data_IF_555507671983
#
_entry.id   IF_555507671983
#
_cell.length_a   1.000
_cell.length_b   1.000
_cell.length_c   1.000
_cell.angle_alpha   90.00
_cell.angle_beta   90.00
_cell.angle_gamma   90.00
#
_symmetry.space_group_name_H-M   'P 1'
#
loop_
_entity.id
_entity.type
_entity.pdbx_description
1 polymer ?
#
# COMPACT_ATOMS: atom_id res chain seq x y z
N UNK A 1 -0.31 -50.62 32.11
CA UNK A 1 -1.40 -50.26 31.12
C UNK A 1 -1.37 -48.98 31.23
N UNK A 2 -1.69 -48.59 32.69
CA UNK A 2 -2.41 -47.50 32.80
C UNK A 2 -1.52 -45.89 32.59
N UNK A 3 -0.42 -46.53 32.70
CA UNK A 3 1.01 -45.47 33.02
C UNK A 3 1.62 -44.98 31.40
N UNK A 4 1.23 -46.39 30.15
CA UNK A 4 1.46 -45.45 28.72
C UNK A 4 0.94 -44.80 28.43
N UNK A 5 -0.46 -45.10 28.96
CA UNK A 5 -1.51 -43.79 27.82
C UNK A 5 -1.35 -43.10 28.28
N UNK A 6 -0.88 -42.50 29.55
CA UNK A 6 -0.83 -41.15 30.10
C UNK A 6 0.65 -40.41 29.13
N UNK A 7 1.34 -41.25 28.84
CA UNK A 7 2.72 -40.51 28.32
C UNK A 7 2.26 -40.18 26.51
N UNK A 8 1.23 -41.05 26.23
CA UNK A 8 1.11 -41.20 24.64
C UNK A 8 -0.10 -39.96 24.90
N UNK A 9 -0.72 -39.55 25.84
CA UNK A 9 -1.61 -37.94 25.73
C UNK A 9 -0.55 -36.94 25.75
N UNK A 10 0.17 -36.95 27.02
CA UNK A 10 1.21 -36.11 26.54
C UNK A 10 2.49 -35.37 25.51
N UNK A 11 2.34 -36.33 24.39
CA UNK A 11 3.30 -36.56 23.63
C UNK A 11 1.97 -35.82 22.48
N UNK A 12 0.92 -35.50 22.19
CA UNK A 12 0.17 -35.21 21.44
C UNK A 12 -0.81 -33.27 21.60
N UNK A 13 0.01 -33.48 22.53
CA UNK A 13 -0.19 -32.10 23.10
C UNK A 13 0.69 -31.12 22.73
N UNK A 14 1.52 -31.28 21.98
CA UNK A 14 3.09 -30.46 21.51
C UNK A 14 3.42 -29.77 20.03
N UNK A 15 1.97 -30.42 19.41
CA UNK A 15 1.87 -30.14 17.66
C UNK A 15 1.45 -29.15 16.98
N UNK A 16 0.24 -28.27 17.89
CA UNK A 16 -0.81 -27.59 17.32
C UNK A 16 -0.37 -26.17 17.70
N UNK A 17 1.00 -25.30 18.09
CA UNK A 17 1.18 -24.36 18.79
C UNK A 17 2.20 -23.47 17.52
N UNK A 18 2.94 -24.43 16.40
CA UNK A 18 3.86 -23.50 15.44
C UNK A 18 3.55 -22.67 13.96
N UNK A 19 1.78 -23.38 13.47
CA UNK A 19 1.70 -22.44 12.52
C UNK A 19 1.03 -20.79 12.80
N UNK A 20 1.54 -20.22 13.47
CA UNK A 20 0.97 -18.65 14.13
C UNK A 20 2.23 -18.03 13.77
N UNK A 21 2.11 -17.20 12.59
CA UNK A 21 2.97 -15.86 12.32
C UNK A 21 4.70 -15.98 11.32
N UNK A 22 4.99 -16.66 10.80
CA UNK A 22 5.88 -16.12 10.06
C UNK A 22 6.19 -15.12 9.39
N UNK A 23 4.78 -14.28 9.24
CA UNK A 23 4.33 -12.90 8.78
C UNK A 23 3.45 -12.35 9.41
N UNK A 24 3.72 -10.70 9.22
CA UNK A 24 2.84 -10.03 10.24
C UNK A 24 2.71 -8.62 8.92
N UNK A 25 1.66 -8.86 8.63
CA UNK A 25 1.24 -7.59 7.20
C UNK A 25 2.05 -6.16 8.03
N UNK A 26 2.66 -5.46 7.16
CA UNK A 26 2.90 -3.83 6.98
C UNK A 26 1.98 -2.89 7.78
N UNK A 27 1.91 -2.49 8.69
CA UNK A 27 1.05 -1.60 8.96
C UNK A 27 1.45 -0.30 8.53
N UNK A 28 -0.07 0.74 7.63
CA UNK A 28 0.09 1.69 7.04
C UNK A 28 -0.23 2.83 8.28
N UNK A 29 0.78 3.59 8.23
CA UNK A 29 0.82 4.90 9.48
C UNK A 29 0.13 6.06 8.99
N UNK A 30 0.31 6.66 7.83
CA UNK A 30 0.30 7.71 7.36
C UNK A 30 0.46 7.76 5.79
N UNK A 31 -0.18 8.25 5.56
CA UNK A 31 -0.09 8.60 3.96
C UNK A 31 -0.29 10.39 3.82
N UNK A 32 0.58 10.73 3.31
CA UNK A 32 1.09 12.16 3.33
C UNK A 32 0.52 12.59 1.90
N UNK A 33 -0.05 13.53 1.59
CA UNK A 33 -0.66 14.54 0.61
C UNK A 33 0.22 14.53 -0.33
N UNK A 34 -0.14 14.76 -1.67
CA UNK A 34 0.53 14.64 -2.84
C UNK A 34 1.41 16.02 -2.73
N UNK A 35 2.57 15.92 -3.17
CA UNK A 35 4.18 16.84 -3.41
C UNK A 35 4.57 16.52 -4.68
N UNK A 36 5.29 17.69 -4.98
CA UNK A 36 5.94 17.75 -6.81
C UNK A 36 4.61 17.81 -7.30
N UNK A 37 3.43 18.34 -7.59
CA UNK A 37 2.92 18.26 -8.57
C UNK A 37 3.34 19.09 -9.93
N UNK A 38 3.41 17.91 -10.65
CA UNK A 38 3.35 18.73 -12.52
C UNK A 38 2.53 18.52 -13.11
N UNK A 39 2.02 19.33 -13.67
CA UNK A 39 1.26 19.17 -15.26
C UNK A 39 1.73 20.26 -16.58
N UNK A 40 1.46 18.42 -17.46
CA UNK A 40 1.46 18.69 -18.98
C UNK A 40 0.38 18.26 -20.23
N UNK A 41 0.66 18.16 -20.93
CA UNK A 41 0.01 17.95 -22.37
C UNK A 41 -0.45 16.47 -21.97
N UNK A 42 0.81 16.06 -21.29
CA UNK A 42 0.92 14.22 -20.83
C UNK A 42 -0.47 13.62 -20.05
N UNK A 43 -0.72 14.77 -18.60
CA UNK A 43 -1.21 14.08 -17.83
C UNK A 43 -1.08 15.06 -16.17
N UNK A 44 -0.84 14.31 -15.32
CA UNK A 44 -0.41 14.82 -13.54
C UNK A 44 0.80 14.13 -13.58
N UNK A 45 1.99 14.45 -12.92
CA UNK A 45 2.80 13.52 -12.03
C UNK A 45 2.80 14.08 -10.81
N UNK A 46 2.76 13.11 -9.77
CA UNK A 46 3.28 13.60 -8.34
C UNK A 46 4.07 12.72 -7.56
N UNK A 47 4.46 13.46 -6.65
CA UNK A 47 4.66 12.15 -5.87
C UNK A 47 3.74 12.16 -4.40
N UNK A 48 4.03 10.63 -3.62
CA UNK A 48 3.55 10.57 -2.14
C UNK A 48 4.74 9.39 -1.25
N UNK A 49 4.27 9.77 -0.14
CA UNK A 49 5.29 9.38 0.37
C UNK A 49 3.98 8.40 1.62
N UNK A 50 4.78 7.31 1.81
CA UNK A 50 4.04 6.75 2.68
C UNK A 50 4.70 5.89 3.80
N UNK A 51 3.84 6.36 5.08
CA UNK A 51 4.74 5.87 6.31
C UNK A 51 4.25 4.76 6.70
N UNK A 52 5.39 3.47 6.79
CA UNK A 52 4.47 2.25 7.08
C UNK A 52 5.75 1.65 8.73
N UNK A 53 5.32 0.85 9.12
CA UNK A 53 5.45 0.02 10.19
C UNK A 53 6.00 -1.28 10.18
N UNK A 54 6.91 -1.96 10.34
CA UNK A 54 7.20 -3.53 10.33
C UNK A 54 7.08 -4.11 11.12
N UNK A 55 6.08 -4.58 12.07
CA UNK A 55 5.93 -5.19 13.20
C UNK A 55 6.61 -6.47 13.15
N UNK A 56 7.79 -6.96 12.32
CA UNK A 56 8.29 -8.13 11.66
C UNK A 56 9.72 -8.18 12.57
N UNK A 57 10.10 -9.54 13.30
CA UNK A 57 11.62 -9.53 13.68
C UNK A 57 12.55 -9.22 12.93
N UNK A 58 12.54 -9.16 11.45
CA UNK A 58 13.04 -9.33 10.37
C UNK A 58 12.79 -7.83 9.58
N UNK A 59 14.05 -7.54 8.78
CA UNK A 59 13.38 -6.66 7.94
C UNK A 59 13.17 -7.55 6.10
N UNK A 60 12.06 -6.60 6.08
CA UNK A 60 10.98 -6.48 4.68
C UNK A 60 11.39 -5.52 3.91
N UNK A 61 11.93 -5.57 2.90
CA UNK A 61 11.68 -4.86 1.35
C UNK A 61 10.85 -5.07 0.47
N UNK A 62 10.46 -3.64 0.49
CA UNK A 62 9.48 -3.22 -0.55
C UNK A 62 10.06 -3.07 -2.12
N UNK A 63 9.75 -3.74 -3.24
CA UNK A 63 10.35 -3.82 -4.34
C UNK A 63 9.82 -3.62 -5.57
N UNK A 64 7.99 -3.40 -5.79
CA UNK A 64 7.35 -3.34 -6.27
C UNK A 64 5.90 -2.49 -6.02
N UNK A 65 5.47 -2.11 -6.73
CA UNK A 65 3.58 -1.32 -6.68
C UNK A 65 3.26 -1.87 -8.07
N UNK A 66 2.30 -2.61 -8.01
CA UNK A 66 0.78 -2.81 -9.04
C UNK A 66 -0.21 -2.11 -8.16
N UNK A 67 -0.77 -0.33 -8.40
CA UNK A 67 -1.42 -0.35 -7.56
C UNK A 67 -2.08 1.19 -8.89
N UNK A 68 -3.19 0.60 -8.68
CA UNK A 68 -4.04 1.89 -9.88
C UNK A 68 -5.01 2.86 -8.91
N UNK A 69 -4.83 4.49 -9.66
CA UNK A 69 -5.71 4.89 -9.03
C UNK A 69 -7.12 5.06 -9.64
N UNK A 70 -8.33 5.31 -8.60
CA UNK A 70 -9.05 5.51 -9.13
C UNK A 70 -10.23 6.74 -8.84
N UNK A 71 -11.19 7.37 -9.43
CA UNK A 71 -12.02 8.64 -9.32
C UNK A 71 -13.45 8.39 -9.94
N UNK A 72 -14.02 8.10 -9.41
CA UNK A 72 -15.41 7.74 -9.62
C UNK A 72 -15.62 6.20 -10.17
N UNK A 73 -14.73 5.18 -9.57
CA UNK A 73 -14.55 4.20 -10.51
C UNK A 73 -13.29 3.70 -11.64
N UNK A 74 -13.24 5.27 -12.45
CA UNK A 74 -12.40 4.99 -13.54
C UNK A 74 -11.52 5.35 -13.06
N UNK A 75 -10.65 4.56 -13.63
CA UNK A 75 -9.00 4.64 -13.84
C UNK A 75 -8.49 5.43 -14.13
N UNK A 76 -7.62 6.51 -13.17
CA UNK A 76 -6.82 7.76 -13.83
C UNK A 76 -6.09 7.74 -13.95
N UNK A 77 -5.30 7.37 -12.96
CA UNK A 77 -3.46 7.05 -13.46
C UNK A 77 -3.02 5.36 -12.16
N UNK A 78 -1.24 5.80 -12.47
CA UNK A 78 -1.07 4.37 -11.95
C UNK A 78 0.14 4.79 -10.84
N UNK A 79 0.21 4.03 -9.55
CA UNK A 79 1.00 4.36 -8.26
C UNK A 79 2.42 3.28 -8.42
N UNK A 80 3.52 3.94 -8.59
CA UNK A 80 4.64 3.05 -8.99
C UNK A 80 5.87 3.52 -7.75
N UNK A 81 6.41 2.35 -7.18
CA UNK A 81 7.49 2.55 -6.56
C UNK A 81 8.67 3.50 -6.87
N UNK A 82 8.89 4.79 -6.76
CA UNK A 82 9.88 5.56 -6.45
C UNK A 82 11.54 4.52 -6.71
N UNK A 83 11.30 3.64 -5.63
CA UNK A 83 12.95 3.15 -5.17
C UNK A 83 12.53 2.33 -4.54
N UNK A 84 13.55 0.82 -4.27
CA UNK A 84 13.07 -0.02 -3.72
C UNK A 84 13.55 -0.12 -2.29
N UNK A 85 12.85 0.32 -1.13
CA UNK A 85 12.71 0.62 0.35
C UNK A 85 12.77 -0.61 1.19
N UNK A 86 13.89 -0.73 2.58
CA UNK A 86 14.34 -1.78 3.46
C UNK A 86 13.17 -0.97 4.51
N UNK A 87 12.95 -1.86 4.87
CA UNK A 87 11.73 -1.61 6.57
C UNK A 87 12.54 -2.34 6.87
N UNK A 88 13.38 -1.61 8.40
CA UNK A 88 14.36 -2.43 9.61
C UNK A 88 12.97 -3.45 10.60
N UNK A 89 13.53 -4.64 10.91
CA UNK A 89 12.36 -5.18 11.34
C UNK A 89 12.12 -3.98 13.08
N UNK A 90 11.16 -4.17 13.18
CA UNK A 90 10.35 -3.68 14.69
C UNK A 90 10.41 -2.06 13.97
N UNK A 91 10.94 -1.58 13.16
CA UNK A 91 10.86 0.34 12.93
C UNK A 91 9.71 0.43 11.63
N UNK A 92 10.00 2.32 11.62
CA UNK A 92 9.33 2.74 10.76
C UNK A 92 10.05 3.12 9.57
N UNK A 93 9.67 3.29 8.17
CA UNK A 93 10.09 3.78 7.36
C UNK A 93 9.17 4.48 6.24
N UNK A 94 9.49 5.52 5.90
CA UNK A 94 8.84 5.94 4.62
C UNK A 94 9.23 5.68 3.22
N UNK A 95 7.78 5.04 2.40
CA UNK A 95 8.21 4.02 1.06
C UNK A 95 7.75 5.77 0.02
N UNK A 96 8.48 6.23 -1.03
CA UNK A 96 8.40 7.27 -1.69
C UNK A 96 7.65 6.51 -3.32
N UNK A 97 6.53 6.73 -3.44
CA UNK A 97 5.77 6.91 -4.81
C UNK A 97 5.95 7.82 -5.65
N UNK A 98 5.56 7.20 -6.81
CA UNK A 98 5.30 8.27 -7.80
C UNK A 98 3.98 7.76 -8.72
N UNK A 99 3.03 8.90 -8.35
CA UNK A 99 1.64 9.14 -9.10
C UNK A 99 1.62 9.43 -10.39
N UNK A 100 1.35 8.52 -11.55
CA UNK A 100 1.16 9.46 -13.15
C UNK A 100 -0.31 9.10 -13.14
N UNK A 101 -0.32 9.81 -14.13
CA UNK A 101 -2.30 9.43 -14.50
C UNK A 101 -2.20 9.46 -15.84
N UNK A 102 -3.13 8.99 -16.34
CA UNK A 102 -3.47 8.30 -17.68
C UNK A 102 -3.30 9.30 -18.65
N UNK A 103 -2.52 9.32 -19.94
CA UNK A 103 -2.84 10.42 -21.17
C UNK A 103 -4.77 10.37 -21.10
N UNK A 104 -5.40 11.73 -21.52
CA UNK A 104 -6.84 11.73 -21.29
C UNK A 104 -7.81 11.33 -20.22
N UNK A 105 -7.23 10.51 -19.58
CA UNK A 105 -7.95 10.21 -17.88
C UNK A 105 -8.45 11.47 -17.03
N UNK A 106 -7.55 12.37 -17.16
CA UNK A 106 -7.84 13.96 -16.68
C UNK A 106 -8.46 14.52 -17.65
N UNK A 107 -8.81 14.44 -18.52
CA UNK A 107 -9.99 15.18 -19.38
C UNK A 107 -11.76 14.60 -19.49
N UNK A 108 -11.64 13.38 -18.71
CA UNK A 108 -13.29 12.78 -18.58
C UNK A 108 -13.17 13.28 -17.26
N UNK A 109 -12.42 12.93 -15.92
CA UNK A 109 -12.86 13.31 -14.72
C UNK A 109 -12.92 14.75 -15.21
N UNK A 110 -11.95 15.59 -15.92
CA UNK A 110 -12.28 17.21 -15.97
C UNK A 110 -13.45 17.64 -16.55
N UNK A 111 -14.01 16.93 -17.31
CA UNK A 111 -15.12 17.16 -18.05
C UNK A 111 -16.92 17.34 -16.61
N UNK A 112 -16.13 16.35 -15.69
CA UNK A 112 -17.42 15.58 -14.83
C UNK A 112 -17.16 16.64 -13.29
N UNK A 113 -15.84 16.69 -13.34
CA UNK A 113 -15.35 17.45 -11.75
C UNK A 113 -14.67 18.70 -11.60
N UNK A 114 -14.13 18.95 -12.85
CA UNK A 114 -13.26 19.97 -12.84
C UNK A 114 -14.88 21.57 -12.41
N UNK A 115 -15.74 21.45 -12.35
CA UNK A 115 -16.04 22.04 -12.06
C UNK A 115 -16.76 22.23 -10.25
N UNK A 116 -16.39 20.97 -10.02
CA UNK A 116 -16.16 20.81 -8.97
C UNK A 116 -15.54 21.25 -7.62
N UNK A 117 -13.83 20.92 -8.67
CA UNK A 117 -12.72 21.24 -8.00
C UNK A 117 -12.67 22.74 -8.15
N UNK A 118 -12.76 23.72 -9.35
CA UNK A 118 -12.42 24.80 -9.26
C UNK A 118 -13.80 25.46 -8.46
N UNK A 119 -14.87 24.87 -7.88
CA UNK A 119 -15.75 25.30 -6.59
C UNK A 119 -15.17 24.74 -4.90
N UNK A 120 -14.04 24.28 -5.38
CA UNK A 120 -13.85 23.61 -4.05
C UNK A 120 -14.33 22.39 -3.09
N UNK A 121 -14.70 21.49 -4.32
CA UNK A 121 -15.55 20.08 -3.79
C UNK A 121 -14.28 19.57 -3.60
N UNK A 122 -14.32 18.48 -3.26
CA UNK A 122 -13.42 17.54 -2.36
C UNK A 122 -13.44 16.16 -3.39
N UNK A 123 -12.76 15.75 -4.22
CA UNK A 123 -12.51 14.37 -4.90
C UNK A 123 -11.97 13.15 -4.22
N UNK A 124 -13.05 12.07 -4.31
CA UNK A 124 -12.71 11.43 -3.43
C UNK A 124 -11.70 10.43 -4.50
N UNK A 125 -10.52 9.97 -4.21
CA UNK A 125 -9.49 9.78 -4.70
C UNK A 125 -9.64 7.95 -4.04
N UNK A 126 -9.50 6.81 -4.93
CA UNK A 126 -9.14 5.44 -4.31
C UNK A 126 -7.92 4.71 -4.94
N UNK A 127 -7.11 4.77 -4.54
CA UNK A 127 -6.22 3.34 -4.59
C UNK A 127 -5.86 1.84 -4.50
N UNK A 128 -6.07 1.25 -5.61
CA UNK A 128 -6.27 0.05 -5.06
C UNK A 128 -5.13 -0.94 -6.30
N UNK A 129 -4.59 -1.52 -5.25
CA UNK A 129 -3.42 -2.71 -6.31
C UNK A 129 -2.56 -3.60 -5.50
N UNK A 130 -2.22 -4.00 -5.49
CA UNK A 130 -0.59 -5.04 -4.68
C UNK A 130 0.36 -4.48 -4.50
N UNK A 131 1.25 -4.29 -3.56
CA UNK A 131 2.76 -4.27 -3.02
C UNK A 131 3.29 -5.37 -3.01
N UNK A 132 4.31 -5.65 -3.55
CA UNK A 132 5.83 -6.52 -3.82
C UNK A 132 6.82 -6.62 -2.61
N UNK A 133 6.63 -7.04 -1.57
CA UNK A 133 7.48 -7.55 -0.85
C UNK A 133 8.61 -8.45 -1.11
N UNK A 134 9.75 -8.42 -0.15
CA UNK A 134 10.86 -9.80 -0.21
C UNK A 134 11.34 -9.67 1.61
N UNK A 135 10.93 -10.98 2.19
CA UNK A 135 12.10 -11.14 3.21
C UNK A 135 12.43 -12.67 3.07
N UNK A 136 13.82 -12.46 3.50
CA UNK A 136 14.18 -13.75 3.53
C UNK A 136 14.88 -14.85 2.02
N UNK A 137 14.88 -13.93 0.93
CA UNK A 137 15.02 -13.86 -0.56
C UNK A 137 13.52 -14.28 -0.76
N UNK A 138 12.18 -14.67 -0.02
CA UNK A 138 11.08 -14.88 -0.80
C UNK A 138 10.12 -14.01 -0.75
N UNK A 139 9.69 -13.76 -1.95
CA UNK A 139 8.54 -12.78 -2.79
C UNK A 139 7.14 -12.89 -1.95
N UNK A 140 6.86 -11.87 -1.51
CA UNK A 140 5.05 -12.19 -1.38
C UNK A 140 4.57 -10.97 -2.02
N UNK A 141 3.48 -10.62 -1.83
CA UNK A 141 2.18 -10.01 -2.63
C UNK A 141 1.07 -9.38 -1.48
N UNK A 142 1.13 -8.36 -0.98
CA UNK A 142 -0.19 -7.61 0.13
C UNK A 142 -0.95 -7.13 -0.65
N UNK A 143 -2.69 -7.44 -0.70
CA UNK A 143 -3.17 -6.49 -1.25
C UNK A 143 -3.54 -4.69 -0.59
N UNK A 144 -3.29 -3.64 -1.36
CA UNK A 144 -3.78 -2.53 -0.90
C UNK A 144 -5.14 -1.78 -1.32
N UNK A 145 -5.80 -1.14 -0.49
CA UNK A 145 -7.02 -0.82 -0.75
C UNK A 145 -7.08 0.87 -0.17
N UNK A 146 -6.49 2.07 -0.54
CA UNK A 146 -6.45 3.06 0.32
C UNK A 146 -7.65 4.23 -0.26
N UNK A 147 -7.84 5.12 0.71
CA UNK A 147 -9.36 6.01 0.02
C UNK A 147 -8.56 7.41 0.27
N UNK A 148 -8.43 8.23 -0.39
CA UNK A 148 -8.08 9.88 0.17
C UNK A 148 -9.01 10.23 -0.47
N UNK A 149 -9.52 11.58 0.12
CA UNK A 149 -9.90 12.95 -0.27
C UNK A 149 -8.86 14.29 -0.79
N UNK A 150 -9.09 14.27 -2.31
CA UNK A 150 -8.22 15.44 -2.26
C UNK A 150 -8.92 16.66 -2.17
N UNK A 151 -7.93 17.39 -1.36
CA UNK A 151 -8.66 18.84 -1.00
C UNK A 151 -7.64 19.85 -1.68
N UNK A 152 -8.43 21.01 -2.33
CA UNK A 152 -7.24 21.64 -3.44
C UNK A 152 -7.78 22.82 -2.38
N UNK A 153 -8.41 23.29 -1.31
CA UNK A 153 -8.15 24.37 -0.81
C UNK A 153 -6.75 24.56 -0.32
N UNK A 154 -6.27 25.73 -0.15
CA UNK A 154 -4.80 26.60 -0.32
C UNK A 154 -4.55 26.14 1.16
#
# INVERSE_FOLDING_TARGET
MREWLRLAMLALGLGVGLTGCLYQDLEVLEVEAFSDLSFSLQGMQAQMNVDVFNPNPYAVKITGTDVKLYVDEAVVGDVTLHEITTIRPEARATVPLHVRTRQGALRDVLKHDLMNLIRGTDVACTAKGKVTGKAFGLSFTVPLTHNQTLNTQP
#
